data_IF_737037134821
#
_entry.id   IF_737037134821
#
_cell.length_a   1.000
_cell.length_b   1.000
_cell.length_c   1.000
_cell.angle_alpha   90.00
_cell.angle_beta   90.00
_cell.angle_gamma   90.00
#
_symmetry.space_group_name_H-M   'P 1'
#
loop_
_entity.id
_entity.type
_entity.pdbx_description
1 polymer ?
#
# COMPACT_ATOMS: atom_id res chain seq x y z
N UNK A 1 9.49 -9.68 -18.98
CA UNK A 1 9.14 -9.59 -18.44
C UNK A 1 8.34 -8.42 -17.40
N UNK A 2 7.54 -9.07 -17.05
CA UNK A 2 6.84 -7.76 -15.37
C UNK A 2 7.36 -7.74 -14.78
N UNK A 3 7.02 -5.98 -14.59
CA UNK A 3 7.54 -5.50 -13.25
C UNK A 3 7.74 -6.08 -11.60
N UNK A 4 8.20 -6.39 -11.09
CA UNK A 4 8.09 -6.99 -9.58
C UNK A 4 7.39 -5.91 -8.42
N UNK A 5 6.35 -6.35 -7.56
CA UNK A 5 5.87 -5.48 -6.92
C UNK A 5 6.83 -5.08 -5.66
N UNK A 6 6.58 -3.71 -5.16
CA UNK A 6 7.19 -3.62 -3.75
C UNK A 6 7.09 -4.61 -3.01
N UNK A 7 5.82 -5.08 -2.58
CA UNK A 7 5.64 -6.28 -1.66
C UNK A 7 6.16 -7.70 -1.95
N UNK A 8 6.81 -7.74 -3.37
CA UNK A 8 7.54 -9.11 -3.39
C UNK A 8 9.13 -8.89 -2.90
N UNK A 9 9.36 -7.74 -2.74
CA UNK A 9 10.89 -7.54 -2.10
C UNK A 9 11.19 -7.77 -0.54
N UNK A 10 10.17 -8.16 0.05
CA UNK A 10 9.56 -8.05 1.68
C UNK A 10 10.11 -9.48 1.64
N UNK A 11 10.94 -9.31 2.96
CA UNK A 11 11.24 -10.90 3.39
C UNK A 11 9.86 -11.44 4.04
N UNK A 12 10.32 -13.20 4.38
CA UNK A 12 9.45 -13.47 4.63
C UNK A 12 8.38 -13.32 6.14
N UNK A 13 9.43 -12.48 7.05
CA UNK A 13 9.48 -12.45 8.51
C UNK A 13 8.39 -11.23 8.14
N UNK A 14 8.26 -10.18 7.06
CA UNK A 14 7.33 -9.00 7.00
C UNK A 14 6.52 -9.34 6.08
N UNK A 15 5.76 -10.57 5.36
CA UNK A 15 4.62 -10.68 4.08
C UNK A 15 3.76 -11.30 4.81
N UNK A 16 3.07 -11.15 5.83
CA UNK A 16 2.17 -11.66 6.60
C UNK A 16 1.09 -10.17 6.74
N UNK A 17 1.13 -9.15 6.11
CA UNK A 17 -0.24 -7.79 6.48
C UNK A 17 -1.15 -8.47 5.90
N UNK A 18 -2.79 -7.97 6.22
CA UNK A 18 -3.76 -8.56 5.76
C UNK A 18 -4.08 -7.63 4.42
N UNK A 19 -3.67 -6.64 4.40
CA UNK A 19 -3.58 -5.86 3.01
C UNK A 19 -2.54 -6.22 1.83
N UNK A 20 -1.32 -6.79 2.36
CA UNK A 20 -0.46 -6.60 1.27
C UNK A 20 0.49 -7.66 1.24
N UNK A 21 0.30 -8.79 2.69
CA UNK A 21 1.01 -9.86 2.91
C UNK A 21 1.28 -10.61 1.76
N UNK A 22 2.08 -11.12 1.00
CA UNK A 22 2.45 -12.02 0.07
C UNK A 22 1.99 -13.63 0.42
N UNK A 23 2.44 -13.63 1.46
CA UNK A 23 2.16 -15.08 2.87
C UNK A 23 0.77 -15.12 3.51
N UNK A 24 0.26 -14.19 3.37
CA UNK A 24 -0.81 -14.41 4.04
C UNK A 24 -2.25 -14.54 2.93
N UNK A 25 -2.77 -15.94 2.95
CA UNK A 25 -3.65 -16.27 1.96
C UNK A 25 -5.21 -15.73 2.03
N UNK A 26 -5.35 -15.31 3.24
CA UNK A 26 -6.55 -14.60 3.51
C UNK A 26 -6.49 -13.03 3.75
N UNK A 27 -5.60 -12.63 2.65
CA UNK A 27 -5.44 -11.45 2.57
C UNK A 27 -5.86 -11.05 1.27
N UNK A 28 -5.70 -9.37 1.48
CA UNK A 28 -5.90 -8.60 -0.27
C UNK A 28 -4.82 -8.95 -1.20
N UNK A 29 -3.65 -9.30 -0.13
CA UNK A 29 -2.46 -9.44 -1.20
C UNK A 29 -2.24 -8.44 -2.56
N UNK A 30 -2.34 -7.01 -2.01
CA UNK A 30 -2.43 -5.70 -2.83
C UNK A 30 -0.71 -5.32 -3.09
N UNK A 31 -0.51 -5.30 -4.34
CA UNK A 31 0.65 -5.34 -5.41
C UNK A 31 0.78 -3.93 -5.80
N UNK A 32 1.93 -3.55 -5.54
CA UNK A 32 2.14 -1.82 -5.90
C UNK A 32 3.85 -2.06 -6.79
N UNK A 33 3.63 -0.62 -7.59
CA UNK A 33 4.53 -0.74 -8.72
C UNK A 33 4.76 0.77 -9.30
N UNK A 34 5.84 1.18 -9.37
CA UNK A 34 6.38 2.26 -10.12
C UNK A 34 5.75 2.86 -11.60
N UNK A 35 5.59 3.48 -11.32
CA UNK A 35 4.36 4.24 -12.93
C UNK A 35 5.05 5.52 -12.88
N UNK A 36 6.15 5.88 -13.73
CA UNK A 36 7.32 6.80 -13.38
C UNK A 36 7.30 7.92 -12.55
N UNK A 37 7.08 8.94 -12.21
CA UNK A 37 7.23 9.21 -10.45
C UNK A 37 5.93 9.01 -9.60
N UNK A 38 5.11 8.48 -9.63
CA UNK A 38 3.97 7.77 -9.31
C UNK A 38 3.99 6.58 -8.91
N UNK A 39 3.40 6.20 -7.73
CA UNK A 39 2.67 4.46 -7.59
C UNK A 39 1.99 3.85 -8.38
N UNK A 40 1.68 2.90 -8.32
CA UNK A 40 0.41 2.31 -9.20
C UNK A 40 -0.30 1.16 -8.35
N UNK A 41 -1.24 0.72 -7.97
CA UNK A 41 -1.85 -0.19 -7.91
C UNK A 41 -3.17 -0.74 -8.56
N UNK A 42 -3.55 -1.95 -8.81
CA UNK A 42 -4.85 -2.42 -9.14
C UNK A 42 -5.27 -3.74 -8.22
N UNK A 43 -6.98 -2.87 -7.62
CA UNK A 43 -7.03 -4.29 -7.09
C UNK A 43 -9.19 -4.13 -7.52
N UNK A 44 -9.29 -5.51 -7.65
CA UNK A 44 -10.60 -5.56 -7.88
C UNK A 44 -11.52 -6.21 -6.68
N UNK A 45 -12.55 -5.73 -6.10
CA UNK A 45 -13.17 -5.91 -4.79
C UNK A 45 -14.07 -7.42 -5.08
N UNK A 46 -13.79 -7.81 -4.40
CA UNK A 46 -14.49 -9.52 -4.31
C UNK A 46 -16.00 -9.02 -3.74
N UNK A 47 -17.06 -9.91 -3.81
CA UNK A 47 -18.57 -9.40 -3.70
C UNK A 47 -18.77 -9.33 -2.29
N UNK A 48 -18.08 -10.03 -1.22
CA UNK A 48 -18.15 -9.60 0.17
C UNK A 48 -17.15 -8.44 0.43
N UNK A 49 -16.63 -7.72 -0.28
CA UNK A 49 -16.11 -6.45 0.42
C UNK A 49 -17.12 -5.49 0.16
N UNK A 50 -18.33 -5.54 0.09
CA UNK A 50 -19.42 -4.81 -0.12
C UNK A 50 -20.06 -4.20 1.52
N UNK A 51 -20.42 -2.78 1.13
CA UNK A 51 -21.28 -1.89 2.18
C UNK A 51 -22.47 -1.76 1.86
N UNK A 52 -22.94 -1.07 1.28
CA UNK A 52 -24.40 -1.01 0.82
C UNK A 52 -24.64 -1.74 -0.75
N UNK A 53 -25.69 -2.36 -0.54
CA UNK A 53 -25.20 -3.42 -2.15
C UNK A 53 -25.07 -2.72 -3.35
N UNK A 54 -24.16 -3.01 -4.02
CA UNK A 54 -23.33 -2.25 -5.07
C UNK A 54 -22.28 -1.68 -5.01
N UNK A 55 -21.84 -1.26 -3.83
CA UNK A 55 -20.69 0.13 -3.42
C UNK A 55 -19.51 -1.19 -2.43
N UNK A 56 -18.19 -0.36 -2.40
CA UNK A 56 -17.31 -1.59 -1.62
C UNK A 56 -17.48 -0.66 -0.50
N UNK A 57 -16.95 -1.43 0.70
CA UNK A 57 -16.67 -1.31 1.95
C UNK A 57 -15.69 -0.56 2.61
N UNK A 58 -16.01 0.78 2.90
CA UNK A 58 -15.04 1.66 2.95
C UNK A 58 -13.98 1.75 3.70
N UNK A 59 -13.55 0.49 4.66
CA UNK A 59 -12.36 -0.04 5.38
C UNK A 59 -11.41 -0.77 4.00
N UNK A 60 -12.16 -1.09 3.36
CA UNK A 60 -11.72 -1.68 1.76
C UNK A 60 -10.74 -1.01 1.46
N UNK A 61 -11.30 0.37 1.01
CA UNK A 61 -10.94 1.77 0.82
C UNK A 61 -10.01 2.51 1.32
N UNK A 62 -9.56 2.08 2.44
CA UNK A 62 -8.75 2.82 3.38
C UNK A 62 -7.66 1.76 3.44
N UNK A 63 -7.75 0.42 3.75
CA UNK A 63 -6.94 -0.44 3.42
C UNK A 63 -5.89 -0.83 2.30
N UNK A 64 -6.55 -0.21 0.88
CA UNK A 64 -5.68 -0.07 -0.46
C UNK A 64 -5.05 1.25 -0.04
N UNK A 65 -5.58 2.70 0.48
CA UNK A 65 -4.39 3.36 0.45
C UNK A 65 -3.59 3.29 1.80
N UNK A 66 -3.76 2.54 2.90
CA UNK A 66 -3.00 2.15 3.76
C UNK A 66 -1.58 1.41 3.03
N UNK A 67 -1.77 0.18 2.97
CA UNK A 67 -0.97 -0.19 2.33
C UNK A 67 0.03 0.28 0.66
N UNK A 68 -0.75 0.53 -0.08
CA UNK A 68 0.01 1.21 -1.18
C UNK A 68 0.80 2.19 -0.57
N UNK A 69 0.60 2.99 -0.07
CA UNK A 69 1.51 4.06 0.15
C UNK A 69 2.42 3.91 1.18
N UNK A 70 2.45 2.97 2.35
CA UNK A 70 3.60 1.91 3.08
C UNK A 70 4.54 1.53 1.92
N UNK A 71 3.98 0.65 0.97
CA UNK A 71 5.28 0.58 0.00
C UNK A 71 5.30 1.23 -0.74
N UNK A 72 5.09 2.30 -1.19
CA UNK A 72 5.24 3.20 -2.02
C UNK A 72 6.63 4.30 -1.40
N UNK A 73 6.02 4.59 0.68
CA UNK A 73 7.51 4.87 1.18
C UNK A 73 8.40 4.11 0.99
N UNK A 74 8.30 2.56 1.35
CA UNK A 74 9.68 1.97 1.43
C UNK A 74 10.16 2.12 0.27
N UNK A 75 9.62 1.92 -1.20
CA UNK A 75 10.28 2.25 -1.94
C UNK A 75 10.96 3.57 -2.27
N UNK A 76 10.54 4.26 -2.06
CA UNK A 76 10.63 5.63 -2.41
C UNK A 76 12.24 6.09 -1.56
N UNK A 77 11.87 5.15 -0.17
CA UNK A 77 13.53 5.31 1.00
C UNK A 77 14.76 4.13 -0.21
N UNK A 78 14.25 3.57 -0.54
CA UNK A 78 14.91 2.82 -1.46
C UNK A 78 15.72 3.40 -2.45
N UNK A 79 15.20 3.90 -3.39
CA UNK A 79 15.31 4.98 -4.63
C UNK A 79 15.68 6.23 -4.20
N UNK A 80 16.05 6.94 -2.67
CA UNK A 80 16.38 7.91 -2.31
C UNK A 80 18.12 7.54 -2.26
N UNK A 81 18.32 6.32 -1.77
CA UNK A 81 19.52 6.13 -1.05
C UNK A 81 20.48 5.75 -2.47
N UNK A 82 19.68 5.24 -3.47
CA UNK A 82 20.40 4.85 -4.81
C UNK A 82 19.92 3.35 -4.90
N UNK A 83 19.52 2.55 -4.00
CA UNK A 83 19.72 0.88 -3.67
C UNK A 83 18.67 0.51 -3.99
N UNK A 84 18.77 -0.99 -4.15
CA UNK A 84 17.30 -1.85 -4.89
C UNK A 84 16.54 -2.15 -3.76
N UNK A 85 15.54 -2.71 -4.18
CA UNK A 85 14.63 -2.96 -2.76
C UNK A 85 15.08 -4.18 -2.15
N UNK A 86 16.11 -5.01 -2.18
CA UNK A 86 16.59 -6.49 -1.78
C UNK A 86 17.52 -6.28 -0.89
N UNK A 87 17.90 -4.49 -0.84
CA UNK A 87 18.70 -4.32 0.13
C UNK A 87 18.86 -4.77 1.38
N UNK A 88 19.54 -5.15 1.99
CA UNK A 88 20.00 -5.28 3.66
C UNK A 88 20.81 -4.24 4.21
N UNK A 89 20.20 -4.04 5.91
CA UNK A 89 19.33 -3.93 5.92
C UNK A 89 17.63 -3.83 4.98
N UNK A 90 16.52 -4.51 5.75
CA UNK A 90 15.43 -4.07 4.81
C UNK A 90 15.22 -2.46 5.43
N UNK A 91 14.63 -2.14 4.56
CA UNK A 91 14.25 -0.65 4.91
C UNK A 91 12.40 -1.28 5.04
N UNK A 92 12.12 -0.81 5.73
CA UNK A 92 10.46 -1.16 6.40
C UNK A 92 9.75 0.28 7.13
N UNK A 93 8.44 0.45 6.10
CA UNK A 93 7.89 1.71 6.90
C UNK A 93 6.58 1.08 7.61
N UNK A 94 5.80 1.52 8.87
CA UNK A 94 4.81 1.24 9.70
C UNK A 94 3.63 2.87 9.25
N UNK A 95 2.65 2.45 9.30
CA UNK A 95 1.47 3.61 9.34
C UNK A 95 1.43 4.30 10.90
N UNK A 96 1.96 5.57 10.85
CA UNK A 96 1.54 6.50 11.41
C UNK A 96 0.39 7.46 12.01
N UNK A 97 0.09 7.53 10.51
CA UNK A 97 -1.28 8.48 10.54
C UNK A 97 -1.79 7.99 9.36
N UNK A 98 -3.54 7.85 9.20
CA UNK A 98 -3.87 7.37 7.87
C UNK A 98 -5.10 8.35 7.85
N UNK A 99 -5.35 9.47 6.52
CA UNK A 99 -6.36 9.97 6.69
C UNK A 99 -7.42 9.26 5.52
N UNK A 100 -8.37 9.57 5.44
CA UNK A 100 -9.02 9.19 3.78
C UNK A 100 -10.03 10.01 3.96
N UNK A 101 -10.83 10.89 2.72
CA UNK A 101 -11.86 11.43 2.19
C UNK A 101 -12.91 10.75 1.17
N UNK A 102 -13.71 10.61 1.61
CA UNK A 102 -14.62 9.26 0.48
C UNK A 102 -15.65 10.59 -0.40
N UNK A 103 -14.97 10.98 -1.35
CA UNK A 103 -15.49 12.05 -2.24
C UNK A 103 -16.98 11.28 -3.04
N UNK A 104 -17.04 10.05 -3.16
CA UNK A 104 -17.74 9.43 -3.68
C UNK A 104 -18.63 7.96 -3.83
N UNK A 105 -19.46 7.68 -3.88
CA UNK A 105 -19.50 6.27 -3.51
C UNK A 105 -18.62 5.15 -4.34
N UNK A 106 -18.16 4.28 -3.73
CA UNK A 106 -16.99 3.54 -4.59
C UNK A 106 -17.86 2.35 -5.47
N UNK A 107 -18.03 2.03 -6.55
CA UNK A 107 -18.88 1.11 -7.18
C UNK A 107 -18.40 0.16 -6.93
N UNK A 108 -19.01 -1.74 -6.47
CA UNK A 108 -18.54 -2.90 -6.28
C UNK A 108 -18.29 -3.47 -7.93
N UNK A 109 -17.21 -4.48 -7.91
CA UNK A 109 -17.66 -5.20 -9.24
C UNK A 109 -17.13 -4.50 -10.49
N UNK A 110 -15.75 -3.64 -10.34
CA UNK A 110 -15.34 -2.75 -11.25
C UNK A 110 -13.78 -2.73 -10.71
N UNK A 111 -12.72 -2.73 -11.58
CA UNK A 111 -11.02 -2.55 -11.09
C UNK A 111 -11.10 -1.07 -10.02
N UNK A 112 -10.32 -0.69 -9.01
CA UNK A 112 -9.62 0.18 -8.19
C UNK A 112 -8.69 0.35 -8.83
N UNK A 113 -8.10 1.68 -9.43
CA UNK A 113 -6.79 2.01 -9.28
C UNK A 113 -6.51 2.83 -8.45
N UNK A 114 -5.47 2.70 -7.42
CA UNK A 114 -4.84 3.97 -6.62
C UNK A 114 -3.68 4.29 -6.69
N UNK A 115 -3.40 5.65 -7.09
CA UNK A 115 -2.39 6.04 -7.00
C UNK A 115 -1.30 6.65 -6.50
N UNK A 116 -0.44 6.64 -5.84
CA UNK A 116 0.56 7.14 -5.07
C UNK A 116 1.71 8.43 -5.66
N UNK A 117 1.48 9.72 -5.10
CA UNK A 117 2.80 10.74 -4.91
C UNK A 117 3.25 10.80 -3.74
N UNK A 118 4.55 10.79 -3.46
CA UNK A 118 5.56 10.92 -2.51
C UNK A 118 5.83 12.28 -2.60
N UNK A 119 5.05 12.79 -1.37
CA UNK A 119 5.11 14.38 -0.94
C UNK A 119 6.46 15.07 0.18
N UNK A 120 6.80 14.35 0.86
CA UNK A 120 7.75 14.19 1.70
C UNK A 120 8.55 13.07 2.28
N UNK A 121 9.86 13.69 2.16
CA UNK A 121 10.87 12.79 2.73
C UNK A 121 11.74 12.92 3.68
N UNK A 122 11.68 12.29 4.64
CA UNK A 122 12.75 12.89 6.23
C UNK A 122 13.13 11.57 6.43
N UNK A 123 14.33 11.64 6.95
CA UNK A 123 15.02 10.98 8.15
C UNK A 123 14.11 9.54 8.42
N UNK A 124 13.09 9.53 8.70
CA UNK A 124 12.69 8.20 9.54
C UNK A 124 11.13 8.54 9.13
N UNK A 125 10.72 9.73 8.22
CA UNK A 125 9.19 9.86 7.77
C UNK A 125 9.44 10.22 6.21
N UNK A 126 8.13 9.17 5.92
CA UNK A 126 7.27 9.67 4.37
C UNK A 126 6.15 10.05 4.74
N UNK A 127 5.51 11.04 3.31
CA UNK A 127 4.02 11.31 3.37
C UNK A 127 4.13 10.79 1.79
N UNK A 128 2.96 10.69 2.10
CA UNK A 128 2.23 9.70 0.80
C UNK A 128 0.58 10.16 0.17
N UNK A 129 0.62 10.71 -0.63
CA UNK A 129 -0.78 10.89 -0.79
C UNK A 129 -1.44 9.80 -1.61
N UNK A 130 -2.12 9.85 -2.43
CA UNK A 130 -2.72 8.63 -2.96
C UNK A 130 -4.44 8.76 -3.43
N UNK A 131 -4.99 8.21 -4.42
CA UNK A 131 -6.12 9.01 -5.09
C UNK A 131 -6.88 7.10 -5.37
N UNK A 132 -8.13 6.92 -5.31
CA UNK A 132 -8.62 5.72 -5.50
C UNK A 132 -9.83 5.67 -6.34
N UNK A 133 -9.62 5.47 -8.00
CA UNK A 133 -9.96 5.24 -8.91
C UNK A 133 -10.72 4.63 -9.46
N UNK A 134 -12.02 4.53 -9.73
CA UNK A 134 -13.19 3.77 -10.45
C UNK A 134 -13.67 4.38 -11.76
N UNK A 135 -13.65 3.30 -12.90
CA UNK A 135 -14.02 3.93 -14.48
C UNK A 135 -13.69 5.16 -14.47
N UNK A 136 -12.43 5.84 -14.49
CA UNK A 136 -11.92 7.16 -14.48
C UNK A 136 -12.37 8.27 -13.45
N UNK A 137 -12.99 7.96 -12.62
CA UNK A 137 -13.55 8.84 -11.88
C UNK A 137 -12.69 8.60 -10.01
N UNK A 138 -12.47 9.59 -9.72
CA UNK A 138 -11.77 9.87 -8.35
C UNK A 138 -12.94 9.38 -6.88
N UNK A 139 -12.99 8.66 -6.52
CA UNK A 139 -13.74 7.92 -5.41
C UNK A 139 -13.27 8.27 -4.06
N UNK A 140 -12.03 8.48 -3.73
CA UNK A 140 -11.16 8.73 -2.38
C UNK A 140 -10.36 9.02 -2.75
N UNK A 141 -9.55 9.97 -1.59
CA UNK A 141 -8.63 10.47 -1.45
C UNK A 141 -7.52 10.35 -0.07
N UNK A 142 -6.88 9.84 -0.02
CA UNK A 142 -5.85 9.31 1.25
C UNK A 142 -4.44 10.10 1.69
N UNK A 143 -4.25 10.15 2.73
CA UNK A 143 -2.86 10.56 2.94
C UNK A 143 -2.19 9.75 4.16
N UNK A 144 -1.17 9.38 4.01
CA UNK A 144 -0.58 8.32 5.19
C UNK A 144 1.04 9.14 5.31
N UNK A 145 1.24 9.11 6.76
CA UNK A 145 2.05 9.54 7.35
C UNK A 145 3.10 8.38 7.98
N UNK A 146 4.14 7.61 6.64
CA UNK A 146 4.62 6.02 7.00
C UNK A 146 5.94 6.55 8.07
N UNK A 147 6.18 5.80 8.88
CA UNK A 147 7.93 5.87 9.93
C UNK A 147 8.29 4.66 9.50
N UNK A 148 9.40 4.90 9.34
CA UNK A 148 10.23 4.01 9.74
C UNK A 148 10.18 3.09 10.48
N UNK A 149 10.23 1.26 10.28
CA UNK A 149 9.64 0.50 11.46
C UNK A 149 10.99 0.42 12.65
N UNK A 150 10.41 0.53 13.82
CA UNK A 150 11.65 0.53 15.06
C UNK A 150 12.18 -0.98 14.99
N UNK A 151 13.07 -1.38 15.40
CA UNK A 151 14.19 -2.09 14.85
C UNK A 151 13.55 -3.21 15.96
N UNK A 152 13.13 -2.97 17.17
CA UNK A 152 12.74 -3.91 17.97
C UNK A 152 11.07 -4.71 17.56
N UNK A 153 10.85 -4.04 16.44
CA UNK A 153 9.23 -4.67 16.11
C UNK A 153 9.33 -5.73 14.68
N UNK A 154 10.95 -5.54 13.97
CA UNK A 154 11.27 -6.61 13.23
C UNK A 154 11.26 -7.75 14.24
N UNK A 155 10.40 -8.74 13.46
CA UNK A 155 10.50 -10.30 13.61
C UNK A 155 11.72 -11.24 14.14
N UNK A 156 12.13 -11.12 15.28
CA UNK A 156 13.59 -12.42 15.51
C UNK A 156 13.44 -13.49 14.95
N UNK A 157 12.12 -14.41 14.88
CA UNK A 157 11.94 -15.98 14.70
C UNK A 157 10.77 -15.74 13.63
N UNK A 158 11.02 -16.74 13.29
CA UNK A 158 10.18 -16.92 11.50
C UNK A 158 8.46 -17.13 12.36
N UNK A 159 7.47 -16.87 12.10
CA UNK A 159 6.29 -16.77 11.99
C UNK A 159 5.80 -18.30 11.58
N UNK A 160 5.77 -19.33 12.70
CA UNK A 160 5.00 -20.63 12.18
C UNK A 160 3.91 -20.30 11.72
#
# INVERSE_FOLDING_TARGET
MGQKAFQDYYPDELSYCYGCGRLNQHGLQIKSYWDGEESTAVYTPLPHHMAIPGYVYGGLIASLIDCHSTGTAAAAAYKQEGCEMDTQPPLRFVTASLHVDYLRPTPLGVPLEVRGRVEEIKERKVVVSSTVIAGGEICAKGKVVAVKMPEDLVPKDKVD
#
